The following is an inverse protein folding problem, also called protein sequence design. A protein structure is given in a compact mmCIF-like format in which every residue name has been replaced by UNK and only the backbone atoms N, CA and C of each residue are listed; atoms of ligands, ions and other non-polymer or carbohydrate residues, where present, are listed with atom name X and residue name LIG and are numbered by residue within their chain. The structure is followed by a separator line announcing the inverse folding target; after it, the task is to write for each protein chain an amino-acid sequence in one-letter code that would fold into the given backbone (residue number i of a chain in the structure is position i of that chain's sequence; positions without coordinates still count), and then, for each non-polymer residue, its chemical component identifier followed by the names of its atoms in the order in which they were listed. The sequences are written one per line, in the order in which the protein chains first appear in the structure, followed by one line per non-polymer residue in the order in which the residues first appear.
data_IF_910182089947
#
_entry.id   IF_910182089947
#
_cell.length_a   1.000
_cell.length_b   1.000
_cell.length_c   1.000
_cell.angle_alpha   90.00
_cell.angle_beta   90.00
_cell.angle_gamma   90.00
#
_symmetry.space_group_name_H-M   'P 1'
#
loop_
_entity.id
_entity.type
_entity.pdbx_description
1 polymer ?
#
# COMPACT_ATOMS: atom_id res chain seq x y z
N UNK A 1 -51.19 -19.07 -12.53
CA UNK A 1 -49.29 -18.01 -12.72
C UNK A 1 -49.37 -17.74 -11.57
N UNK A 2 -47.87 -17.81 -10.72
CA UNK A 2 -47.54 -17.62 -9.65
C UNK A 2 -46.23 -17.78 -9.20
N UNK A 3 -45.83 -18.35 -9.97
CA UNK A 3 -43.99 -19.47 -9.02
C UNK A 3 -42.91 -19.24 -10.15
N UNK A 4 -42.91 -17.77 -11.03
CA UNK A 4 -41.68 -17.59 -11.43
C UNK A 4 -41.27 -16.44 -11.68
N UNK A 5 -41.81 -15.38 -10.41
CA UNK A 5 -41.92 -14.20 -10.09
C UNK A 5 -40.74 -14.16 -8.57
N UNK A 6 -40.36 -15.06 -8.03
CA UNK A 6 -39.30 -15.25 -6.72
C UNK A 6 -37.79 -15.99 -6.74
N UNK A 7 -37.49 -16.29 -8.56
CA UNK A 7 -35.76 -16.85 -8.37
C UNK A 7 -35.02 -15.45 -8.81
N UNK A 8 -35.88 -14.46 -9.56
CA UNK A 8 -34.85 -13.20 -10.07
C UNK A 8 -34.45 -11.96 -9.09
N UNK A 9 -35.47 -12.29 -7.85
CA UNK A 9 -34.85 -11.19 -6.63
C UNK A 9 -33.99 -11.81 -6.14
N UNK A 10 -33.78 -13.45 -5.80
CA UNK A 10 -32.84 -13.79 -5.65
C UNK A 10 -31.10 -14.07 -6.29
N UNK A 11 -31.15 -13.80 -7.23
CA UNK A 11 -30.01 -13.82 -7.88
C UNK A 11 -29.50 -12.08 -7.66
N UNK A 12 -30.56 -11.43 -7.91
CA UNK A 12 -29.98 -10.01 -7.69
C UNK A 12 -28.91 -9.37 -6.54
N UNK A 13 -29.39 -10.24 -5.47
CA UNK A 13 -28.91 -9.99 -3.96
C UNK A 13 -27.46 -10.91 -3.59
N UNK A 14 -27.45 -11.90 -4.59
CA UNK A 14 -26.23 -12.63 -4.27
C UNK A 14 -24.80 -12.09 -5.28
N UNK A 15 -25.45 -11.24 -6.18
CA UNK A 15 -24.35 -10.20 -7.28
C UNK A 15 -23.64 -9.39 -6.28
N UNK A 16 -24.55 -8.24 -5.64
CA UNK A 16 -24.66 -7.72 -4.79
C UNK A 16 -23.17 -8.02 -3.34
N UNK A 17 -22.97 -8.92 -2.94
CA UNK A 17 -22.19 -9.63 -2.21
C UNK A 17 -21.34 -9.56 -2.09
N UNK A 18 -21.31 -10.39 -3.76
CA UNK A 18 -19.71 -10.66 -4.45
C UNK A 18 -18.63 -9.58 -5.12
N UNK A 19 -19.54 -8.61 -5.05
CA UNK A 19 -18.51 -7.30 -5.36
C UNK A 19 -18.24 -6.44 -4.46
N UNK A 20 -17.82 -6.15 -3.38
CA UNK A 20 -17.04 -6.24 -2.37
C UNK A 20 -15.56 -6.11 -2.82
N UNK A 21 -15.01 -5.27 -3.57
CA UNK A 21 -13.53 -5.03 -3.21
C UNK A 21 -13.18 -5.11 -2.11
N UNK A 22 -12.33 -6.39 -1.67
CA UNK A 22 -12.17 -6.07 -0.06
C UNK A 22 -10.28 -5.57 -0.58
N UNK A 23 -10.91 -3.74 0.41
CA UNK A 23 -9.81 -3.01 1.18
C UNK A 23 -9.13 -3.71 2.31
N UNK A 24 -8.35 -4.57 2.60
CA UNK A 24 -7.10 -5.20 3.19
C UNK A 24 -6.47 -3.99 3.45
N UNK A 25 -6.52 -2.73 4.64
CA UNK A 25 -4.88 -2.08 4.93
C UNK A 25 -3.90 -2.73 5.05
N UNK A 26 -2.84 -2.48 4.26
CA UNK A 26 -1.79 -3.08 4.65
C UNK A 26 -1.10 -2.79 6.20
N UNK A 27 -1.35 -4.42 6.85
CA UNK A 27 -0.79 -4.36 7.81
C UNK A 27 0.74 -3.69 8.24
N UNK A 28 0.79 -3.03 9.31
CA UNK A 28 2.09 -2.75 9.44
C UNK A 28 2.95 -4.09 9.69
N UNK A 29 3.99 -3.38 9.28
CA UNK A 29 5.23 -4.15 9.47
C UNK A 29 5.58 -4.50 10.84
N UNK A 30 5.99 -5.48 11.51
CA UNK A 30 6.49 -5.41 13.27
C UNK A 30 8.18 -4.94 13.39
N UNK A 31 9.18 -4.88 12.15
CA UNK A 31 10.29 -4.53 12.56
C UNK A 31 10.59 -3.39 12.93
N UNK A 32 11.76 -2.60 14.02
CA UNK A 32 11.34 -0.91 13.72
C UNK A 32 12.12 -0.84 12.87
N UNK A 33 11.22 0.20 12.76
CA UNK A 33 11.82 1.96 11.82
C UNK A 33 12.84 2.16 11.56
N UNK A 34 14.09 1.95 10.47
CA UNK A 34 15.16 2.99 10.41
C UNK A 34 15.38 4.22 10.29
N UNK A 35 13.83 4.68 9.70
CA UNK A 35 14.02 6.02 9.68
C UNK A 35 12.36 6.26 8.79
N UNK A 36 12.07 7.54 8.98
CA UNK A 36 10.81 7.83 7.89
C UNK A 36 11.20 8.68 7.00
N UNK A 37 10.01 8.85 5.83
CA UNK A 37 10.18 9.40 4.71
C UNK A 37 9.31 10.79 5.39
N UNK A 38 10.42 11.81 5.11
CA UNK A 38 9.92 13.07 5.49
C UNK A 38 9.74 14.07 4.41
N UNK A 39 10.28 14.07 3.13
CA UNK A 39 9.87 14.40 1.61
C UNK A 39 10.58 13.21 0.97
N UNK A 40 9.06 13.27 -0.49
CA UNK A 40 9.50 12.81 -1.30
C UNK A 40 8.86 13.23 -2.90
N UNK A 41 9.04 13.12 -4.30
CA UNK A 41 8.21 13.36 -5.13
C UNK A 41 7.94 11.84 -6.64
N UNK A 42 7.60 12.82 -7.25
CA UNK A 42 6.85 11.45 -8.05
C UNK A 42 7.67 10.94 -8.82
N UNK A 43 8.34 9.35 -8.48
CA UNK A 43 8.79 8.39 -9.53
C UNK A 43 10.40 8.48 -8.49
N UNK A 44 10.00 8.77 -7.00
CA UNK A 44 10.73 8.02 -6.20
C UNK A 44 10.31 6.78 -5.85
N UNK A 45 10.85 5.53 -5.73
CA UNK A 45 10.40 4.65 -5.08
C UNK A 45 11.23 3.62 -4.38
N UNK A 46 10.83 3.00 -3.53
CA UNK A 46 11.13 1.93 -2.98
C UNK A 46 10.58 -0.16 -3.07
N UNK A 47 11.46 -0.73 -2.83
CA UNK A 47 11.41 -2.50 -3.08
C UNK A 47 11.67 -2.84 -1.01
N UNK A 48 10.64 -3.07 -0.81
CA UNK A 48 10.59 -4.21 0.46
C UNK A 48 11.29 -5.26 0.61
N UNK A 49 11.99 -5.29 1.75
CA UNK A 49 12.31 -7.08 1.94
C UNK A 49 11.45 -8.11 1.79
N UNK A 50 10.49 -7.92 2.12
CA UNK A 50 9.37 -9.19 2.02
C UNK A 50 8.63 -8.61 0.35
N UNK A 51 9.05 -7.65 0.21
CA UNK A 51 8.00 -7.92 -1.95
C UNK A 51 8.97 -7.12 -2.23
N UNK A 52 9.41 -7.94 -3.12
CA UNK A 52 10.00 -7.97 -4.67
C UNK A 52 9.78 -6.77 -6.00
N UNK A 53 8.69 -5.97 -5.67
CA UNK A 53 8.08 -4.99 -6.09
C UNK A 53 8.39 -3.75 -5.88
N UNK A 54 8.81 -2.97 -7.11
CA UNK A 54 9.07 -1.39 -6.74
C UNK A 54 7.63 -0.59 -6.40
N UNK A 55 7.56 -0.20 -5.78
CA UNK A 55 6.18 1.06 -5.59
C UNK A 55 7.22 2.32 -5.29
N UNK A 56 5.49 3.45 -5.43
CA UNK A 56 6.40 4.56 -5.21
C UNK A 56 6.45 5.37 -3.83
N UNK A 57 7.19 5.90 -3.30
CA UNK A 57 7.55 6.52 -1.74
C UNK A 57 6.38 7.14 -0.98
N UNK A 58 5.92 7.22 -0.24
CA UNK A 58 5.03 8.46 0.50
C UNK A 58 5.51 8.80 1.49
N UNK A 59 5.31 10.36 1.84
CA UNK A 59 5.82 10.98 2.80
C UNK A 59 4.85 10.20 3.86
N UNK A 60 5.81 9.94 5.30
CA UNK A 60 5.48 9.24 6.83
C UNK A 60 5.66 7.87 6.42
N UNK A 61 6.03 7.63 5.48
CA UNK A 61 6.71 6.32 4.86
C UNK A 61 7.67 5.65 6.10
N UNK A 62 7.07 4.36 6.51
CA UNK A 62 8.62 3.43 7.77
C UNK A 62 9.25 3.07 5.99
N UNK A 63 10.98 3.45 6.60
CA UNK A 63 11.78 2.41 6.49
C UNK A 63 12.29 1.46 6.92
N UNK A 64 12.43 0.35 6.31
CA UNK A 64 13.26 -0.62 7.14
C UNK A 64 14.43 -0.74 6.94
N UNK A 65 15.21 -1.29 7.85
CA UNK A 65 16.77 -2.02 7.28
C UNK A 65 16.51 -2.90 6.03
N UNK A 66 17.22 -3.47 5.21
CA UNK A 66 17.27 -4.30 4.50
C UNK A 66 15.70 -2.95 3.17
N UNK A 67 15.25 -2.65 3.18
CA UNK A 67 14.20 -1.84 2.07
C UNK A 67 15.97 -1.11 1.22
N UNK A 68 15.42 -1.19 -0.05
CA UNK A 68 16.01 -0.07 -0.97
C UNK A 68 15.46 0.50 -1.54
N UNK A 69 16.14 1.97 -1.70
CA UNK A 69 15.41 3.01 -2.23
C UNK A 69 15.92 3.54 -3.75
N UNK A 70 15.05 3.19 -4.54
CA UNK A 70 15.50 4.09 -6.04
C UNK A 70 15.02 5.60 -5.86
N UNK A 71 16.13 6.53 -6.10
CA UNK A 71 15.64 7.56 -6.90
C UNK A 71 15.59 7.99 -8.70
N UNK A 72 14.66 8.82 -8.26
CA UNK A 72 14.48 9.39 -10.00
C UNK A 72 16.14 10.11 -10.12
N UNK A 73 15.99 11.06 -11.65
CA UNK A 73 16.88 11.33 -12.31
C UNK A 73 17.07 13.10 -11.44
N UNK A 74 15.81 13.85 -10.29
CA UNK A 74 16.31 14.78 -9.72
C UNK A 74 16.70 14.79 -8.22
N UNK A 75 16.41 13.18 -8.12
CA UNK A 75 17.32 12.78 -6.36
C UNK A 75 16.66 13.49 -5.42
N UNK A 76 15.45 13.52 -5.11
CA UNK A 76 14.75 14.06 -4.33
C UNK A 76 13.89 13.61 -3.11
N UNK A 77 14.82 12.66 -2.17
CA UNK A 77 14.05 11.74 -1.07
C UNK A 77 14.77 12.25 0.01
N UNK A 78 14.14 12.79 1.08
CA UNK A 78 14.69 12.95 2.13
C UNK A 78 13.59 12.24 3.48
N UNK A 79 15.08 11.33 4.40
CA UNK A 79 14.67 10.43 5.18
C UNK A 79 15.27 11.25 6.58
N UNK A 80 14.16 11.20 7.60
CA UNK A 80 14.43 11.46 8.94
C UNK A 80 14.61 9.82 10.06
N UNK A 81 16.16 9.60 9.75
CA UNK A 81 16.30 8.44 10.69
C UNK A 81 16.11 8.24 12.41
N UNK A 82 15.76 7.07 12.76
CA UNK A 82 15.48 6.64 14.05
C UNK A 82 16.76 7.58 15.18
N UNK A 83 17.46 7.47 15.01
CA UNK A 83 18.57 8.35 15.50
C UNK A 83 18.47 9.94 15.39
N UNK A 84 17.69 10.74 14.84
CA UNK A 84 17.31 11.83 14.27
C UNK A 84 18.05 12.73 13.41
N UNK A 85 19.17 12.06 12.50
CA UNK A 85 19.92 12.16 11.62
C UNK A 85 19.00 12.54 10.46
N UNK A 86 19.62 13.17 9.38
CA UNK A 86 19.32 13.28 8.16
C UNK A 86 20.33 12.62 6.62
#
# INVERSE_FOLDING_TARGET
MTKRLLLAASGLLLEAVLGGEARAEPAPREVPTAGSVISTRVGEEIEFVEAASWRGLETLQDVKAGDVLRTNALGQVAILFADRTQ
#
